data_IF_885782922340
#
_entry.id   IF_885782922340
#
_cell.length_a   1.000
_cell.length_b   1.000
_cell.length_c   1.000
_cell.angle_alpha   90.00
_cell.angle_beta   90.00
_cell.angle_gamma   90.00
#
_symmetry.space_group_name_H-M   'P 1'
#
loop_
_entity.id
_entity.type
_entity.pdbx_description
1 polymer ?
#
# COMPACT_ATOMS: atom_id res chain seq x y z
N UNK A 1 -13.82 -4.32 7.48
CA UNK A 1 -12.41 -3.91 7.59
C UNK A 1 -12.88 -2.64 8.96
N UNK A 2 -13.91 -2.47 9.54
CA UNK A 2 -14.18 -1.68 10.84
C UNK A 2 -14.20 -2.86 12.21
N UNK A 3 -14.40 -3.95 12.40
CA UNK A 3 -13.96 -4.65 13.20
C UNK A 3 -12.55 -5.23 13.10
N UNK A 4 -11.47 -5.05 12.18
CA UNK A 4 -10.11 -4.71 12.17
C UNK A 4 -9.91 -3.42 12.84
N UNK A 5 -10.23 -2.40 12.61
CA UNK A 5 -9.64 -1.31 13.11
C UNK A 5 -10.25 -1.40 14.37
N UNK A 6 -11.41 -1.83 14.87
CA UNK A 6 -11.56 -2.03 16.50
C UNK A 6 -10.64 -2.84 17.28
N UNK A 7 -10.57 -4.22 16.85
CA UNK A 7 -9.75 -4.93 17.10
C UNK A 7 -8.11 -4.72 18.06
N UNK A 8 -7.90 -4.23 16.31
CA UNK A 8 -6.32 -3.79 16.27
C UNK A 8 -6.18 -2.57 17.93
N UNK A 9 -7.23 -1.68 17.77
CA UNK A 9 -6.80 -0.97 19.40
C UNK A 9 -6.34 -1.36 20.58
N UNK A 10 -6.50 -2.17 21.24
CA UNK A 10 -5.80 -2.96 22.00
C UNK A 10 -4.62 -3.53 22.19
N UNK A 11 -4.18 -4.58 20.72
CA UNK A 11 -3.23 -5.24 20.34
C UNK A 11 -2.01 -4.46 19.68
N UNK A 12 -2.28 -3.17 19.10
CA UNK A 12 -1.29 -2.91 18.85
C UNK A 12 -1.29 -1.17 18.99
N UNK A 13 0.03 -0.33 19.02
CA UNK A 13 0.06 1.04 18.75
C UNK A 13 0.22 1.53 17.66
N UNK A 14 0.01 2.81 17.32
CA UNK A 14 0.41 3.38 15.96
C UNK A 14 1.04 4.42 16.41
N UNK A 15 2.29 4.72 15.85
CA UNK A 15 2.99 6.42 15.92
C UNK A 15 2.94 6.60 14.37
N UNK A 16 2.05 7.37 14.04
CA UNK A 16 1.49 8.40 12.96
C UNK A 16 2.45 9.63 12.87
N UNK A 17 3.51 10.17 11.93
CA UNK A 17 3.99 11.59 11.33
C UNK A 17 2.97 11.75 10.27
N UNK A 18 2.69 12.73 10.19
CA UNK A 18 1.92 12.97 9.13
C UNK A 18 3.25 14.18 8.25
N UNK A 19 3.48 14.29 7.15
CA UNK A 19 4.37 15.13 6.18
C UNK A 19 3.73 15.90 5.41
N UNK A 20 2.71 16.14 5.15
CA UNK A 20 1.89 16.94 4.49
C UNK A 20 1.11 18.08 5.71
N UNK A 21 1.03 19.54 4.98
CA UNK A 21 0.14 20.07 5.68
C UNK A 21 -1.83 19.40 6.18
N UNK A 22 -2.14 19.06 5.19
CA UNK A 22 -3.15 18.27 4.48
C UNK A 22 -3.44 17.46 5.39
N UNK A 23 -4.19 17.30 6.43
CA UNK A 23 -3.97 15.73 7.84
C UNK A 23 -5.29 15.04 7.34
N UNK A 24 -6.13 14.45 8.47
CA UNK A 24 -6.53 13.29 8.51
C UNK A 24 -8.08 14.00 7.99
N UNK A 25 -8.58 15.16 8.24
CA UNK A 25 -9.76 15.70 7.85
C UNK A 25 -10.27 15.41 5.81
N UNK A 26 -8.98 15.28 5.55
CA UNK A 26 -9.09 15.40 4.16
C UNK A 26 -9.07 13.98 3.57
N UNK A 27 -9.05 12.82 4.37
CA UNK A 27 -8.80 11.70 3.90
C UNK A 27 -10.20 10.81 3.26
N UNK A 28 -10.82 11.42 3.13
CA UNK A 28 -12.62 11.16 2.66
C UNK A 28 -12.75 11.26 0.88
N UNK A 29 -11.60 12.13 0.11
CA UNK A 29 -11.24 12.59 -1.26
C UNK A 29 -10.16 11.61 -1.33
N UNK A 30 -9.79 11.01 -0.84
CA UNK A 30 -8.77 9.75 -1.23
C UNK A 30 -9.06 9.00 -2.11
N UNK A 31 -8.60 8.61 -3.51
CA UNK A 31 -8.88 7.59 -4.26
C UNK A 31 -7.97 6.95 -4.84
N UNK A 32 -6.71 6.89 -4.04
CA UNK A 32 -5.48 6.28 -4.47
C UNK A 32 -4.67 6.09 -2.96
N UNK A 33 -4.06 4.63 -2.86
CA UNK A 33 -3.68 4.52 -1.39
C UNK A 33 -2.98 4.05 -1.44
N UNK A 34 -1.28 4.23 -1.55
CA UNK A 34 -0.09 3.67 -2.12
C UNK A 34 0.85 3.31 -0.50
N UNK A 35 0.56 2.12 -0.43
CA UNK A 35 1.24 1.35 0.71
C UNK A 35 2.80 1.04 0.48
N UNK A 36 3.76 1.66 1.05
CA UNK A 36 5.14 1.36 0.52
C UNK A 36 5.65 0.97 1.89
N UNK A 37 6.50 0.32 1.07
CA UNK A 37 7.86 -0.81 2.18
C UNK A 37 6.53 -2.06 2.65
N UNK A 38 6.25 -3.10 1.61
CA UNK A 38 5.39 -4.05 1.89
C UNK A 38 6.65 -4.79 2.40
N UNK A 39 5.96 -5.70 3.90
CA UNK A 39 6.72 -6.58 4.28
C UNK A 39 6.12 -7.89 5.27
N UNK A 40 4.59 -7.34 5.11
CA UNK A 40 4.23 -8.46 5.91
C UNK A 40 2.79 -8.88 5.16
N UNK A 41 2.05 -9.35 5.56
CA UNK A 41 0.63 -9.92 5.37
C UNK A 41 -0.48 -9.01 6.23
N UNK A 42 0.03 -8.34 7.13
CA UNK A 42 -0.72 -7.77 7.87
C UNK A 42 -0.74 -6.56 7.67
N UNK A 43 -0.27 -5.94 6.43
CA UNK A 43 -0.66 -4.50 5.94
C UNK A 43 -2.23 -3.99 6.10
N UNK A 44 -2.74 -4.80 6.17
CA UNK A 44 -4.37 -4.85 6.51
C UNK A 44 -4.77 -4.11 7.52
N UNK A 45 -4.14 -4.01 8.50
CA UNK A 45 -4.24 -3.05 9.75
C UNK A 45 -3.81 -1.99 9.56
N UNK A 46 -3.00 -1.30 8.36
CA UNK A 46 -3.49 -0.25 8.02
C UNK A 46 -4.53 0.33 8.32
N UNK A 47 -5.55 -0.66 8.16
CA UNK A 47 -7.15 0.10 7.87
C UNK A 47 -7.58 0.77 9.16
N UNK A 48 -6.93 0.41 10.54
CA UNK A 48 -6.94 1.37 11.82
C UNK A 48 -6.67 3.28 11.52
N UNK A 49 -5.92 3.26 10.42
CA UNK A 49 -5.76 4.67 10.09
C UNK A 49 -6.91 5.86 9.40
N UNK A 50 -7.81 4.62 8.96
CA UNK A 50 -8.34 5.51 7.48
C UNK A 50 -9.34 5.82 9.01
N UNK A 51 -10.82 7.27 8.81
CA UNK A 51 -12.23 7.58 9.66
C UNK A 51 -12.75 5.96 9.11
N UNK A 52 -13.57 5.61 10.13
CA UNK A 52 -15.02 5.27 10.24
C UNK A 52 -15.82 5.77 8.86
N UNK A 53 -16.22 6.43 8.42
CA UNK A 53 -17.01 7.31 7.57
C UNK A 53 -15.96 6.66 5.96
N UNK A 54 -14.80 7.07 6.03
CA UNK A 54 -13.83 6.47 4.82
C UNK A 54 -14.32 5.20 4.95
N UNK A 55 -13.95 4.30 6.02
CA UNK A 55 -14.36 2.63 5.74
C UNK A 55 -14.88 2.26 5.15
N UNK A 56 -16.46 2.82 5.62
CA UNK A 56 -17.88 2.62 4.83
C UNK A 56 -17.91 2.76 2.93
N UNK A 57 -17.15 4.15 2.94
CA UNK A 57 -16.85 4.41 1.44
C UNK A 57 -16.06 3.21 0.72
N UNK A 58 -14.66 2.93 1.51
CA UNK A 58 -14.36 1.61 1.20
C UNK A 58 -14.92 0.12 1.34
N UNK A 59 -15.81 0.50 1.91
CA UNK A 59 -16.65 -1.37 1.83
C UNK A 59 -17.34 -1.00 0.40
N UNK A 60 -17.99 -0.41 -0.39
CA UNK A 60 -18.88 -0.11 -1.66
C UNK A 60 -17.69 0.22 -2.87
N UNK A 61 -16.75 0.82 -2.71
CA UNK A 61 -15.58 1.19 -3.63
C UNK A 61 -14.51 0.72 -4.02
N UNK A 62 -13.58 -0.05 -2.56
CA UNK A 62 -12.70 -0.14 -2.46
C UNK A 62 -12.46 -1.12 -3.39
N UNK A 63 -10.55 -1.24 -4.28
CA UNK A 63 -10.26 -1.85 -5.43
C UNK A 63 -8.78 -2.10 -4.72
N UNK A 64 -7.99 -3.58 -5.02
CA UNK A 64 -6.78 -3.84 -4.62
C UNK A 64 -6.20 -4.86 -5.66
N UNK A 65 -5.30 -4.77 -6.26
CA UNK A 65 -5.00 -5.69 -7.27
C UNK A 65 -3.56 -6.11 -6.54
N UNK A 66 -4.34 -7.80 -6.41
CA UNK A 66 -3.62 -8.70 -5.79
C UNK A 66 -2.93 -10.19 -6.83
N UNK A 67 -1.63 -10.28 -6.35
CA UNK A 67 -1.43 -11.18 -7.29
C UNK A 67 -2.08 -12.86 -7.31
N UNK A 68 -2.58 -13.16 -8.20
CA UNK A 68 -3.44 -14.47 -8.30
C UNK A 68 -2.74 -16.01 -7.89
N UNK A 69 -1.41 -15.89 -8.12
CA UNK A 69 -0.20 -16.85 -6.35
C UNK A 69 -0.75 -17.01 -5.16
N UNK A 70 -1.16 -15.67 -4.92
CA UNK A 70 -1.31 -15.03 -3.25
C UNK A 70 -2.77 -15.48 -3.34
N UNK A 71 -4.09 -15.21 -4.07
CA UNK A 71 -5.18 -15.66 -3.76
C UNK A 71 -5.52 -16.98 -3.24
N UNK A 72 -4.67 -17.82 -4.10
CA UNK A 72 -4.95 -18.97 -4.80
C UNK A 72 -4.44 -20.16 -3.45
N UNK A 73 -4.12 -19.13 -2.45
CA UNK A 73 -3.42 -19.55 -1.16
C UNK A 73 -4.51 -20.25 -0.17
N UNK A 74 -4.54 -21.22 0.12
CA UNK A 74 -6.12 -21.37 0.68
C UNK A 74 -6.55 -20.70 2.13
N UNK A 75 -5.12 -20.20 3.11
CA UNK A 75 -5.39 -19.63 4.22
C UNK A 75 -5.15 -18.33 3.89
N UNK A 76 -4.31 -17.93 3.15
CA UNK A 76 -4.46 -16.00 2.64
C UNK A 76 -5.26 -15.73 2.13
N UNK A 77 -5.82 -16.59 1.26
CA UNK A 77 -7.17 -15.75 0.31
C UNK A 77 -8.41 -16.24 1.14
N UNK A 78 -8.62 -16.70 2.27
CA UNK A 78 -9.55 -16.63 2.94
C UNK A 78 -9.38 -15.77 3.92
N UNK A 79 -8.10 -14.93 4.60
CA UNK A 79 -8.01 -14.06 5.17
C UNK A 79 -8.25 -12.81 4.73
N UNK A 80 -7.88 -12.43 3.22
CA UNK A 80 -8.01 -11.03 2.36
C UNK A 80 -9.23 -11.10 1.93
N UNK A 81 -9.99 -12.40 1.37
CA UNK A 81 -11.15 -12.19 1.21
C UNK A 81 -12.58 -12.29 2.11
N UNK A 82 -12.14 -12.23 3.54
CA UNK A 82 -12.83 -11.87 4.73
C UNK A 82 -12.63 -10.40 5.00
N UNK A 83 -11.88 -9.82 4.91
CA UNK A 83 -10.98 -8.36 4.83
C UNK A 83 -11.62 -7.12 4.38
N UNK A 84 -11.26 -7.19 2.67
CA UNK A 84 -11.37 -6.76 1.62
C UNK A 84 -11.99 -7.32 0.28
N UNK A 85 -13.56 -6.38 0.13
CA UNK A 85 -14.27 -6.56 -0.69
C UNK A 85 -13.77 -6.41 -2.02
N UNK A 86 -12.81 -6.12 -2.21
CA UNK A 86 -12.40 -5.05 -3.41
C UNK A 86 -11.42 -6.04 -4.27
N UNK A 87 -10.72 -7.15 -3.99
CA UNK A 87 -10.16 -8.00 -4.42
C UNK A 87 -10.13 -8.47 -6.03
N UNK A 88 -9.30 -7.87 -6.88
CA UNK A 88 -9.40 -8.31 -8.20
C UNK A 88 -7.98 -9.16 -7.90
N UNK A 89 -8.00 -10.47 -8.36
CA UNK A 89 -6.55 -11.12 -9.53
C UNK A 89 -6.21 -10.32 -10.36
N UNK A 90 -4.41 -10.45 -10.21
CA UNK A 90 -4.28 -9.94 -11.32
C UNK A 90 -2.63 -10.94 -11.41
N UNK A 91 -2.52 -11.39 -12.72
CA UNK A 91 -1.43 -12.63 -12.95
C UNK A 91 -0.34 -11.59 -13.37
N UNK A 92 0.80 -12.72 -12.76
CA UNK A 92 2.18 -11.95 -13.36
C UNK A 92 2.72 -12.28 -14.42
N UNK A 93 1.40 -12.89 -15.72
CA UNK A 93 1.85 -13.06 -16.82
C UNK A 93 1.45 -11.85 -18.02
N UNK A 94 1.91 -11.68 -19.01
CA UNK A 94 1.54 -10.93 -19.81
C UNK A 94 -0.09 -10.96 -20.85
N UNK A 95 -1.01 -10.89 -19.49
CA UNK A 95 -2.64 -11.24 -20.57
C UNK A 95 -3.24 -9.88 -19.87
N UNK A 96 -4.25 -10.00 -20.11
CA UNK A 96 -5.68 -8.87 -20.52
C UNK A 96 -5.95 -8.71 -18.43
N UNK A 97 -5.66 -10.02 -17.56
CA UNK A 97 -6.20 -9.33 -16.08
C UNK A 97 -5.68 -8.07 -15.39
N UNK A 98 -4.68 -7.16 -15.61
CA UNK A 98 -4.65 -5.91 -15.67
C UNK A 98 -5.01 -4.66 -16.31
N UNK A 99 -5.19 -4.92 -17.78
CA UNK A 99 -6.29 -4.22 -18.19
C UNK A 99 -7.93 -4.41 -17.82
N UNK A 100 -8.36 -5.29 -17.50
CA UNK A 100 -9.64 -5.29 -16.91
C UNK A 100 -9.64 -4.96 -15.38
N UNK A 101 -8.69 -4.62 -14.53
CA UNK A 101 -8.56 -4.09 -13.38
C UNK A 101 -8.76 -2.41 -13.42
N UNK A 102 -7.71 -2.14 -14.62
CA UNK A 102 -7.50 -0.61 -15.10
C UNK A 102 -9.13 -0.17 -15.37
N UNK A 103 -9.95 -1.00 -16.10
CA UNK A 103 -10.80 -0.82 -16.32
C UNK A 103 -12.47 -0.41 -15.47
N UNK A 104 -11.54 -0.93 -14.33
CA UNK A 104 -12.74 -0.70 -13.17
C UNK A 104 -12.42 0.45 -12.20
N UNK A 105 -11.13 1.00 -12.34
CA UNK A 105 -10.78 1.96 -11.82
C UNK A 105 -11.43 3.37 -12.43
N UNK A 106 -12.86 3.67 -11.58
CA UNK A 106 -13.40 4.98 -12.16
C UNK A 106 -14.06 5.79 -10.95
N UNK A 107 -14.50 7.32 -11.45
CA UNK A 107 -14.50 7.91 -10.27
C UNK A 107 -14.67 7.96 -8.80
N UNK A 108 -15.56 6.62 -8.90
CA UNK A 108 -16.00 6.35 -7.71
C UNK A 108 -15.17 5.70 -6.81
N UNK A 109 -14.14 4.65 -7.26
CA UNK A 109 -12.82 4.08 -6.73
C UNK A 109 -12.73 4.26 -6.33
N UNK A 110 -11.90 3.19 -5.25
CA UNK A 110 -10.84 3.62 -4.24
C UNK A 110 -9.77 2.32 -4.13
N UNK A 111 -8.90 2.81 -4.73
CA UNK A 111 -7.85 2.16 -5.17
C UNK A 111 -6.44 1.79 -3.78
N UNK A 112 -5.77 0.75 -3.62
CA UNK A 112 -4.92 0.62 -2.95
C UNK A 112 -4.20 -0.38 -3.49
N UNK A 113 -2.69 -0.31 -3.28
CA UNK A 113 -1.48 -0.69 -4.43
C UNK A 113 -0.29 -0.92 -3.55
N UNK A 114 0.16 -2.11 -3.52
CA UNK A 114 1.35 -2.19 -3.06
C UNK A 114 2.37 -2.23 -3.78
N UNK A 115 3.18 -1.26 -4.90
CA UNK A 115 3.52 -1.07 -5.95
C UNK A 115 4.75 -2.11 -5.97
N UNK A 116 5.11 -2.20 -4.73
CA UNK A 116 6.75 -3.19 -5.15
C UNK A 116 6.24 -4.80 -5.63
N UNK A 117 4.62 -5.01 -5.71
CA UNK A 117 4.09 -6.29 -6.16
C UNK A 117 5.00 -7.69 -5.37
N UNK A 118 5.58 -7.05 -4.60
CA UNK A 118 6.32 -8.25 -3.66
C UNK A 118 6.94 -8.25 -2.14
N UNK A 119 6.75 -9.05 -0.92
CA UNK A 119 7.23 -8.75 0.57
C UNK A 119 8.50 -8.74 -0.15
N UNK A 120 9.16 -7.42 0.97
CA UNK A 120 10.06 -7.75 1.85
C UNK A 120 10.85 -8.68 2.65
N UNK A 121 12.02 -9.23 2.60
CA UNK A 121 12.62 -10.26 3.27
C UNK A 121 13.15 -10.08 4.09
N UNK A 122 12.92 -11.12 5.33
CA UNK A 122 14.17 -10.87 6.81
C UNK A 122 15.94 -9.90 6.77
N UNK A 123 16.03 -10.23 5.41
CA UNK A 123 17.42 -9.23 4.86
C UNK A 123 17.47 -8.19 4.49
N UNK A 124 15.99 -7.53 4.20
CA UNK A 124 15.76 -6.30 3.94
C UNK A 124 15.74 -6.41 1.69
N UNK A 125 15.66 -7.57 1.70
CA UNK A 125 15.59 -7.89 -0.21
C UNK A 125 14.40 -8.31 -0.42
N UNK A 126 14.47 -8.56 -1.48
CA UNK A 126 13.64 -9.39 -2.16
C UNK A 126 13.72 -11.04 -2.26
N UNK A 127 12.56 -11.69 -2.83
CA UNK A 127 12.91 -13.38 -2.42
C UNK A 127 13.95 -13.83 -3.37
N UNK A 128 14.28 -12.97 -4.89
CA UNK A 128 15.19 -13.06 -5.41
C UNK A 128 16.66 -12.43 -4.89
N UNK A 129 16.58 -11.81 -3.68
CA UNK A 129 18.19 -11.12 -3.32
C UNK A 129 18.42 -10.03 -3.64
N UNK A 130 17.46 -9.24 -4.56
CA UNK A 130 17.57 -7.92 -5.03
C UNK A 130 17.05 -6.50 -4.13
N UNK A 131 17.52 -5.26 -4.40
CA UNK A 131 16.72 -4.51 -3.73
C UNK A 131 14.87 -4.39 -4.07
N UNK A 132 14.16 -3.74 -2.93
CA UNK A 132 12.61 -3.45 -3.34
C UNK A 132 12.88 -2.30 -4.35
N UNK A 133 11.82 -2.28 -4.96
CA UNK A 133 11.71 -1.35 -6.22
C UNK A 133 10.14 -1.71 -6.85
N UNK A 134 9.57 -0.24 -6.91
CA UNK A 134 8.79 0.17 -7.41
C UNK A 134 8.32 -0.35 -8.62
N UNK A 135 6.78 -0.99 -9.40
CA UNK A 135 6.56 -1.40 -10.26
C UNK A 135 5.45 -0.75 -11.33
N UNK A 136 5.85 -0.57 -12.29
CA UNK A 136 5.39 0.36 -13.19
C UNK A 136 3.89 0.56 -13.26
N UNK A 137 2.74 -0.67 -12.73
CA UNK A 137 1.72 -0.66 -12.98
C UNK A 137 0.78 0.48 -11.95
N UNK A 138 1.37 0.70 -10.45
CA UNK A 138 0.83 2.34 -10.13
C UNK A 138 0.85 3.47 -10.74
N UNK A 139 1.91 3.87 -11.93
CA UNK A 139 1.97 4.77 -12.92
C UNK A 139 0.91 4.68 -13.72
N UNK A 140 0.21 3.39 -14.03
CA UNK A 140 -0.91 3.21 -15.13
C UNK A 140 -2.04 3.74 -14.10
N UNK A 141 -2.16 3.43 -12.72
CA UNK A 141 -3.63 3.97 -11.95
C UNK A 141 -3.21 5.29 -11.82
N UNK A 142 -2.30 6.15 -11.52
CA UNK A 142 -1.57 7.45 -11.36
C UNK A 142 -2.64 8.00 -12.69
N UNK A 143 -2.31 7.78 -13.95
CA UNK A 143 -2.61 8.42 -15.53
C UNK A 143 -4.46 8.40 -15.16
N UNK A 144 -4.93 7.12 -15.09
CA UNK A 144 -6.14 7.03 -14.68
C UNK A 144 -7.06 8.16 -13.89
N UNK A 145 -6.52 8.23 -12.29
CA UNK A 145 -7.10 9.19 -12.01
C UNK A 145 -7.70 10.76 -12.28
N UNK A 146 -8.78 10.67 -12.17
CA UNK A 146 -9.29 12.01 -12.81
C UNK A 146 -9.29 13.47 -11.72
N UNK A 147 -9.36 12.80 -10.41
CA UNK A 147 -9.06 13.79 -9.46
C UNK A 147 -8.74 13.01 -8.35
N UNK A 148 -9.39 13.93 -6.95
CA UNK A 148 -9.13 13.97 -6.09
C UNK A 148 -7.68 13.69 -5.26
N UNK A 149 -7.75 12.87 -4.22
CA UNK A 149 -6.15 12.98 -3.30
C UNK A 149 -5.31 11.23 -3.28
N UNK A 150 -3.95 11.51 -3.38
CA UNK A 150 -3.24 10.07 -3.22
C UNK A 150 -2.67 10.26 -1.96
N UNK A 151 -2.91 9.20 -1.13
CA UNK A 151 -2.75 8.76 0.15
C UNK A 151 -1.22 7.52 0.25
N UNK A 152 -0.10 8.65 0.25
CA UNK A 152 0.89 7.97 0.57
C UNK A 152 1.21 7.38 2.03
N UNK A 153 1.22 5.72 2.02
CA UNK A 153 2.14 4.94 3.73
C UNK A 153 2.90 4.61 3.29
N UNK A 154 4.24 5.71 4.17
CA UNK A 154 5.47 5.00 4.32
C UNK A 154 5.61 3.92 5.51
N UNK A 155 5.28 2.64 5.33
CA UNK A 155 5.14 1.48 6.65
C UNK A 155 6.57 1.43 7.26
N UNK A 156 6.91 1.67 8.38
CA UNK A 156 8.01 1.32 8.79
C UNK A 156 8.09 0.08 8.60
N UNK A 157 7.70 -1.35 8.37
CA UNK A 157 8.08 -2.14 7.99
C UNK A 157 6.58 -3.14 9.55
N UNK A 158 6.28 -4.37 9.01
CA UNK A 158 5.61 -5.51 9.85
C UNK A 158 6.37 -6.58 10.29
N UNK A 159 7.31 -7.02 10.31
CA UNK A 159 7.68 -7.87 10.11
C UNK A 159 8.29 -8.38 11.73
N UNK A 160 8.50 -7.38 12.98
CA UNK A 160 8.18 -7.16 14.06
C UNK A 160 6.85 -8.04 14.31
N UNK A 161 5.41 -7.98 14.02
CA UNK A 161 4.37 -8.70 14.28
C UNK A 161 4.07 -9.50 13.42
N UNK A 162 4.80 -9.80 12.40
CA UNK A 162 4.51 -11.17 11.52
C UNK A 162 5.66 -11.23 10.24
N UNK A 163 6.58 -12.18 10.40
CA UNK A 163 7.11 -12.48 8.89
C UNK A 163 6.92 -13.73 8.40
N UNK A 164 7.27 -12.86 7.29
CA UNK A 164 6.57 -14.25 5.68
C UNK A 164 7.20 -15.96 6.41
N UNK A 165 5.93 -16.67 6.56
CA UNK A 165 6.56 -17.59 6.94
C UNK A 165 6.14 -18.10 8.88
N UNK A 166 5.85 -17.30 9.64
CA UNK A 166 5.34 -17.33 10.54
C UNK A 166 3.99 -17.47 10.62
N UNK A 167 3.84 -18.58 11.58
CA UNK A 167 2.08 -19.34 11.81
C UNK A 167 1.56 -17.86 12.70
N UNK A 168 2.01 -17.40 13.21
CA UNK A 168 1.57 -16.67 14.53
C UNK A 168 1.43 -15.09 14.80
N UNK A 169 1.31 -14.16 14.86
CA UNK A 169 1.28 -13.04 15.03
C UNK A 169 1.96 -12.59 16.22
N UNK A 170 2.99 -11.61 16.47
CA UNK A 170 3.25 -11.23 17.73
C UNK A 170 2.37 -9.75 18.44
N UNK A 171 1.76 -9.98 19.24
CA UNK A 171 0.86 -8.95 19.79
C UNK A 171 1.74 -8.06 20.60
N UNK A 172 0.61 -6.60 20.61
CA UNK A 172 1.32 -5.51 21.36
C UNK A 172 2.60 -4.80 21.11
N UNK A 173 2.36 -4.69 20.17
CA UNK A 173 3.40 -3.83 18.58
C UNK A 173 3.51 -2.50 18.61
N UNK A 174 4.16 -1.93 18.30
CA UNK A 174 4.29 -0.65 17.75
C UNK A 174 4.31 -0.24 16.29
N UNK A 175 3.45 0.06 15.54
CA UNK A 175 3.52 0.45 13.77
C UNK A 175 4.12 1.49 14.03
N UNK A 176 5.05 1.90 13.26
CA UNK A 176 5.45 3.56 13.11
C UNK A 176 4.97 3.46 10.86
N UNK A 177 4.47 4.63 11.25
CA UNK A 177 4.26 5.14 9.63
C UNK A 177 4.34 6.08 9.51
N UNK A 178 5.13 7.04 8.53
CA UNK A 178 4.61 8.59 7.79
C UNK A 178 3.68 8.62 6.73
N UNK A 179 2.98 9.78 6.64
CA UNK A 179 1.48 9.30 6.09
C UNK A 179 1.73 10.92 5.46
N UNK A 180 1.59 11.01 3.82
CA UNK A 180 1.36 12.28 3.38
C UNK A 180 0.13 12.22 2.13
N UNK A 181 -0.46 13.04 2.39
CA UNK A 181 -1.55 13.76 1.38
C UNK A 181 -1.41 14.41 0.09
N UNK A 182 -1.19 13.56 -1.10
CA UNK A 182 -0.93 14.54 -2.27
C UNK A 182 -2.39 14.63 -3.54
N UNK A 183 -2.64 16.27 -3.96
CA UNK A 183 -3.69 16.21 -4.69
C UNK A 183 -3.68 15.12 -6.38
N UNK A 184 -4.04 15.03 -7.30
CA UNK A 184 -3.46 14.01 -7.92
C UNK A 184 -3.55 15.31 -9.16
N UNK A 185 -4.30 16.32 -9.00
CA UNK A 185 -4.02 16.93 -10.34
C UNK A 185 -2.79 17.85 -10.41
N UNK A 186 -2.23 18.23 -8.79
CA UNK A 186 -1.25 18.55 -8.55
C UNK A 186 0.30 17.93 -8.66
N UNK A 187 -0.15 16.67 -8.27
CA UNK A 187 0.88 15.46 -8.53
C UNK A 187 1.29 15.32 -10.34
N UNK A 188 0.40 15.38 -11.27
CA UNK A 188 0.42 14.99 -12.20
C UNK A 188 0.81 16.20 -12.89
N UNK A 189 0.74 17.45 -12.53
CA UNK A 189 1.18 18.65 -13.43
C UNK A 189 2.16 18.77 -13.04
N UNK A 190 3.02 18.44 -10.72
CA UNK A 190 4.16 18.68 -11.03
C UNK A 190 5.86 17.82 -12.11
N UNK A 191 4.77 16.19 -11.93
CA UNK A 191 5.84 15.28 -12.98
C UNK A 191 5.39 15.38 -14.15
N UNK A 192 4.57 16.04 -14.93
CA UNK A 192 4.26 16.17 -16.14
C UNK A 192 4.93 16.00 -17.13
N UNK A 193 4.75 14.84 -18.51
CA UNK A 193 5.61 15.28 -19.49
C UNK A 193 4.35 14.60 -20.28
N UNK A 194 4.89 15.09 -21.94
CA UNK A 194 4.09 14.88 -23.33
C UNK A 194 4.15 13.67 -23.85
N UNK A 195 5.28 12.70 -23.43
CA UNK A 195 5.23 11.69 -24.13
C UNK A 195 5.04 10.97 -22.52
N UNK A 196 4.22 10.21 -22.92
CA UNK A 196 3.78 8.91 -21.67
C UNK A 196 4.41 7.60 -20.86
N UNK A 197 5.58 7.32 -21.77
CA UNK A 197 6.49 7.05 -21.38
C UNK A 197 7.29 7.27 -20.05
N UNK A 198 7.78 8.39 -20.72
CA UNK A 198 8.63 9.59 -19.36
C UNK A 198 8.03 9.88 -18.49
N UNK A 199 6.12 10.21 -18.43
CA UNK A 199 5.52 10.39 -17.50
C UNK A 199 5.12 9.29 -16.40
N UNK A 200 4.73 8.25 -16.66
CA UNK A 200 4.75 6.66 -16.20
C UNK A 200 6.59 6.79 -15.73
N UNK A 201 7.49 6.90 -16.30
CA UNK A 201 8.70 6.89 -15.62
C UNK A 201 8.67 8.01 -14.38
N UNK A 202 8.43 9.06 -14.70
CA UNK A 202 8.58 10.04 -13.61
C UNK A 202 7.85 9.56 -12.26
N UNK A 203 6.63 9.34 -12.68
CA UNK A 203 5.75 8.73 -11.54
C UNK A 203 6.41 7.92 -10.79
N UNK A 204 7.04 6.43 -11.47
CA UNK A 204 7.61 5.79 -10.85
C UNK A 204 8.70 5.81 -10.30
N UNK A 205 9.92 6.55 -10.65
CA UNK A 205 11.03 7.42 -9.93
C UNK A 205 10.48 8.58 -8.67
N UNK A 206 9.16 9.14 -8.51
CA UNK A 206 9.40 9.79 -7.40
C UNK A 206 8.86 8.85 -6.31
N UNK A 207 7.72 7.89 -6.78
CA UNK A 207 7.52 7.19 -6.13
C UNK A 207 8.87 5.86 -5.39
N UNK A 208 9.56 5.66 -6.07
CA UNK A 208 11.04 4.88 -5.61
C UNK A 208 11.46 6.09 -4.76
N UNK A 209 11.88 7.05 -4.99
CA UNK A 209 12.11 8.30 -4.04
C UNK A 209 11.90 8.03 -2.82
N UNK A 210 10.65 8.24 -2.77
CA UNK A 210 9.92 7.89 -1.08
C UNK A 210 9.90 7.23 -0.55
N UNK A 211 9.60 5.61 -1.20
CA UNK A 211 10.55 4.21 -0.85
C UNK A 211 11.83 4.29 -0.33
N UNK A 212 12.77 5.09 -0.63
CA UNK A 212 14.23 4.99 -0.09
C UNK A 212 14.24 6.03 1.22
N UNK A 213 13.52 7.54 0.77
CA UNK A 213 13.78 8.37 1.86
C UNK A 213 12.36 8.49 3.06
N UNK A 214 11.29 7.92 2.87
CA UNK A 214 10.31 8.91 3.90
C UNK A 214 9.89 7.70 4.64
N UNK A 215 10.53 6.80 4.63
CA UNK A 215 10.10 5.21 5.71
C UNK A 215 10.55 5.80 6.89
N UNK A 216 9.71 5.42 8.19
CA UNK A 216 10.28 5.56 9.35
C UNK A 216 10.70 4.46 9.83
N UNK A 217 12.16 5.20 10.43
CA UNK A 217 13.18 4.03 11.00
C UNK A 217 12.24 2.96 12.25
N UNK A 218 12.35 1.59 12.56
CA UNK A 218 11.86 1.20 12.91
C UNK A 218 12.87 -0.16 13.91
N UNK A 219 13.54 0.22 14.74
CA UNK A 219 14.19 -0.61 15.39
C UNK A 219 13.93 -1.93 15.64
N UNK A 220 12.82 -2.37 15.65
CA UNK A 220 11.51 -3.78 15.76
C UNK A 220 12.42 -4.57 14.03
N UNK A 221 12.49 -3.93 13.11
CA UNK A 221 12.75 -4.63 11.96
C UNK A 221 13.94 -5.42 11.99
N UNK A 222 14.02 -6.34 11.39
CA UNK A 222 15.28 -7.32 11.26
C UNK A 222 16.39 -6.75 10.43
N UNK A 223 16.11 -6.18 9.25
CA UNK A 223 16.54 -5.23 7.99
C UNK A 223 17.18 -4.46 8.82
N UNK A 224 16.59 -3.45 9.63
CA UNK A 224 17.33 -2.40 10.04
C UNK A 224 18.40 -2.49 11.42
N UNK A 225 18.54 -3.24 11.37
CA UNK A 225 19.15 -4.56 12.97
C UNK A 225 20.55 -5.14 11.92
N UNK A 226 20.06 -5.33 10.80
CA UNK A 226 21.67 -5.62 10.16
C UNK A 226 22.88 -5.07 9.78
N UNK A 227 23.47 -4.64 10.99
CA UNK A 227 24.85 -3.56 11.50
C UNK A 227 25.98 -4.56 10.96
N UNK A 228 26.63 -3.90 9.71
CA UNK A 228 28.18 -5.01 9.18
C UNK A 228 28.50 -5.79 10.32
#
# INVERSE_FOLDING_TARGET
>A
MSLVKIVSYPFYRFKVSWQSDRQYESIDDVKLIVLLNHTSLYEALFVRLASFRYLWKMARHFLIPVADVTTQRPMVGFFFHALLPGIVSISRKRDDSWQKFLSKVNDDAIVAILPEGRMRRHDGKDKHGKPMSVRTGVADIVDELEGGSILFVYSGGLHHIQIPGQRFPKLFRTIKVNMELVNVDEYKQALHHTDARKRKTAYVKDIQSRLEQQLPYCEQQPYNNLKD
#
